data_IF_478676981544
#
_entry.id   IF_478676981544
#
_cell.length_a   1.000
_cell.length_b   1.000
_cell.length_c   1.000
_cell.angle_alpha   90.00
_cell.angle_beta   90.00
_cell.angle_gamma   90.00
#
_symmetry.space_group_name_H-M   'P 1'
#
loop_
_entity.id
_entity.type
_entity.pdbx_description
1 polymer ?
#
# COMPACT_ATOMS: atom_id res chain seq x y z
N UNK A 1 3.94 21.83 4.02
CA UNK A 1 2.74 21.82 3.37
C UNK A 1 2.68 20.43 2.58
N UNK A 2 2.81 19.16 3.64
CA UNK A 2 3.29 17.74 2.74
C UNK A 2 1.16 17.91 2.28
N UNK A 3 1.37 17.92 0.71
CA UNK A 3 0.17 17.75 -0.02
C UNK A 3 -0.06 16.38 0.34
N UNK A 4 -1.65 16.09 1.35
CA UNK A 4 -1.82 15.00 1.75
C UNK A 4 -1.81 13.85 0.20
N UNK A 5 -1.58 12.94 0.36
CA UNK A 5 -1.22 12.48 -0.80
C UNK A 5 -2.09 11.44 -1.09
N UNK A 6 -3.49 11.06 -2.09
CA UNK A 6 -4.57 10.42 -2.00
C UNK A 6 -4.51 9.01 -1.92
N UNK A 7 -3.99 8.50 -1.41
CA UNK A 7 -3.46 6.88 -1.77
C UNK A 7 -4.85 6.00 -1.68
N UNK A 8 -5.79 6.37 -1.51
CA UNK A 8 -7.41 5.59 -1.23
C UNK A 8 -7.59 5.13 -3.24
N UNK A 9 -7.37 5.99 -3.69
CA UNK A 9 -7.61 5.40 -4.76
C UNK A 9 -6.46 4.51 -5.51
N UNK A 10 -5.16 4.99 -5.40
CA UNK A 10 -4.54 3.88 -5.66
C UNK A 10 -4.57 2.71 -4.96
N UNK A 11 -4.88 2.90 -3.74
CA UNK A 11 -4.91 1.37 -3.27
C UNK A 11 -6.20 0.30 -3.64
N UNK A 12 -7.26 1.23 -3.78
CA UNK A 12 -8.24 0.48 -4.58
C UNK A 12 -7.92 -0.05 -6.12
N UNK A 13 -7.24 0.91 -7.03
CA UNK A 13 -7.38 0.85 -8.33
C UNK A 13 -5.66 -1.05 -8.07
N UNK A 14 -4.69 -1.09 -6.95
CA UNK A 14 -4.19 -1.58 -6.56
C UNK A 14 -4.89 -3.21 -6.64
N UNK A 15 -6.15 -3.15 -5.66
CA UNK A 15 -7.09 -4.65 -5.00
C UNK A 15 -8.10 -4.99 -6.03
N UNK A 16 -8.73 -3.73 -7.36
CA UNK A 16 -8.68 -4.19 -7.94
C UNK A 16 -8.50 -4.79 -9.80
N UNK A 17 -7.07 -4.12 -9.69
CA UNK A 17 -6.12 -4.57 -10.83
C UNK A 17 -4.85 -5.51 -10.12
N UNK A 18 -4.66 -6.86 -9.85
CA UNK A 18 -3.62 -7.01 -8.79
C UNK A 18 -2.62 -7.06 -9.36
N UNK A 19 -2.76 -7.38 -10.73
CA UNK A 19 -1.58 -7.24 -11.93
C UNK A 19 -0.32 -5.61 -11.93
N UNK A 20 -1.29 -5.04 -11.23
CA UNK A 20 -1.03 -3.46 -11.91
C UNK A 20 -0.06 -3.19 -10.66
N UNK A 21 1.36 -2.42 -10.72
CA UNK A 21 2.51 -1.58 -10.09
C UNK A 21 1.71 0.21 -9.86
N UNK A 22 1.84 0.55 -8.83
CA UNK A 22 2.19 2.06 -8.58
C UNK A 22 3.61 2.78 -8.21
N UNK A 23 4.09 3.75 -9.09
CA UNK A 23 4.98 4.19 -8.18
C UNK A 23 5.03 5.74 -8.22
N UNK A 24 4.97 6.34 -6.37
CA UNK A 24 4.95 7.28 -5.97
C UNK A 24 6.62 7.57 -5.61
N UNK A 25 6.72 9.13 -6.72
CA UNK A 25 8.08 9.88 -6.26
C UNK A 25 8.38 10.13 -4.77
N UNK A 26 9.50 9.90 -4.56
CA UNK A 26 9.94 10.45 -3.31
C UNK A 26 10.91 11.20 -3.35
N UNK A 27 11.71 12.49 -2.17
CA UNK A 27 12.66 13.13 -2.80
C UNK A 27 13.70 12.51 -1.74
N UNK A 28 13.26 11.47 0.12
CA UNK A 28 13.97 11.72 0.97
C UNK A 28 13.51 10.59 2.01
N UNK A 29 13.97 10.32 3.08
CA UNK A 29 13.75 9.21 4.04
C UNK A 29 12.66 9.23 4.50
N UNK A 30 12.30 11.12 4.71
CA UNK A 30 11.26 10.94 5.47
C UNK A 30 9.93 10.86 4.72
N UNK A 31 9.81 11.71 3.14
CA UNK A 31 8.85 11.25 2.53
C UNK A 31 8.56 9.40 2.49
N UNK A 32 9.73 8.94 2.57
CA UNK A 32 9.22 7.34 2.49
C UNK A 32 8.51 6.79 3.96
N UNK A 33 9.01 7.21 5.13
CA UNK A 33 8.26 7.34 5.94
C UNK A 33 7.27 7.86 6.01
N UNK A 34 6.95 9.27 6.03
CA UNK A 34 5.31 9.52 5.67
C UNK A 34 4.40 8.31 4.69
N UNK A 35 5.30 8.70 3.71
CA UNK A 35 4.25 7.60 3.00
C UNK A 35 3.55 6.57 3.22
N UNK A 36 4.53 5.62 3.73
CA UNK A 36 4.86 4.80 4.60
C UNK A 36 2.97 4.60 5.68
N UNK A 37 3.51 5.54 6.27
CA UNK A 37 2.50 5.73 7.47
C UNK A 37 0.99 6.11 7.35
N UNK A 38 1.02 6.86 5.85
CA UNK A 38 -0.54 7.15 5.09
C UNK A 38 -0.70 5.82 4.94
N UNK A 39 -0.39 5.29 4.11
CA UNK A 39 -0.32 3.59 3.40
C UNK A 39 -1.29 3.01 4.35
N UNK A 40 -0.53 2.38 5.45
CA UNK A 40 -1.13 1.73 6.72
C UNK A 40 -2.62 2.39 7.53
N UNK A 41 -2.44 3.53 7.56
CA UNK A 41 -3.70 4.29 8.03
C UNK A 41 -5.07 3.98 6.59
N UNK A 42 -4.34 4.29 4.99
CA UNK A 42 -5.66 4.19 4.38
C UNK A 42 -6.14 2.43 4.08
N UNK A 43 -5.20 1.65 4.46
CA UNK A 43 -5.01 0.41 4.21
C UNK A 43 -6.18 -0.62 5.51
N UNK A 44 -5.87 0.14 6.40
CA UNK A 44 -6.23 -0.10 8.00
C UNK A 44 -7.99 0.64 7.57
N UNK A 45 -7.89 1.89 7.01
CA UNK A 45 -9.48 2.34 7.02
C UNK A 45 -10.45 1.28 6.21
N UNK A 46 -9.53 1.43 5.14
CA UNK A 46 -10.54 0.53 4.38
C UNK A 46 -10.80 -1.33 4.12
N UNK A 47 -9.99 -1.64 4.93
CA UNK A 47 -9.61 -3.02 5.00
C UNK A 47 -9.97 -3.72 6.27
N UNK A 48 -9.59 -2.88 7.24
CA UNK A 48 -9.60 -3.39 8.71
C UNK A 48 -7.94 -3.55 9.01
N UNK A 49 -7.61 -3.77 10.42
CA UNK A 49 -6.04 -3.84 10.98
C UNK A 49 -5.30 -4.67 10.41
N UNK A 50 -5.65 -5.66 9.62
CA UNK A 50 -5.37 -7.12 9.16
C UNK A 50 -4.95 -6.42 7.75
N UNK A 51 -5.23 -5.85 7.54
CA UNK A 51 -4.43 -5.26 5.98
C UNK A 51 -3.42 -4.44 6.08
N UNK A 52 -2.81 -4.57 6.91
CA UNK A 52 -1.27 -4.28 7.04
C UNK A 52 -0.24 -4.26 6.13
N UNK A 53 0.93 -3.31 5.88
CA UNK A 53 1.61 -3.93 4.71
C UNK A 53 2.33 -5.14 5.20
N UNK A 54 2.83 -5.56 3.83
CA UNK A 54 3.78 -6.84 3.75
C UNK A 54 2.12 -8.08 3.41
N UNK A 55 1.42 -7.77 3.86
CA UNK A 55 0.12 -8.54 4.13
C UNK A 55 -1.24 -8.41 2.88
N UNK A 56 -1.41 -7.25 2.33
CA UNK A 56 -2.34 -6.70 1.12
C UNK A 56 -1.42 -5.71 0.53
N UNK A 57 -0.26 -5.13 0.42
CA UNK A 57 0.04 -4.60 -0.40
C UNK A 57 1.61 -4.49 -0.17
N UNK A 58 2.52 -4.74 -1.06
CA UNK A 58 3.72 -4.67 -1.21
C UNK A 58 4.35 -3.49 -1.58
N UNK A 59 5.24 -3.24 -1.24
CA UNK A 59 6.32 -1.72 -1.06
C UNK A 59 8.02 -2.14 -1.46
N UNK A 60 8.79 -1.64 -2.59
CA UNK A 60 9.76 -1.91 -2.86
C UNK A 60 10.34 -0.07 -2.64
N UNK A 61 11.49 0.38 -2.19
CA UNK A 61 12.12 1.38 -2.91
C UNK A 61 13.14 2.03 -3.65
N UNK A 62 12.59 2.40 -4.54
CA UNK A 62 13.80 2.46 -5.33
C UNK A 62 14.73 3.67 -5.23
N UNK A 63 15.99 3.45 -5.33
CA UNK A 63 16.98 4.66 -5.00
C UNK A 63 17.75 4.85 -6.15
N UNK A 64 18.87 5.88 -6.04
CA UNK A 64 19.53 5.95 -6.75
C UNK A 64 20.84 5.39 -6.51
N UNK A 65 21.81 6.07 -7.03
CA UNK A 65 23.78 5.33 -7.16
C UNK A 65 23.82 5.92 -5.72
N UNK A 66 23.60 7.12 -5.28
CA UNK A 66 23.91 7.60 -3.80
C UNK A 66 23.67 7.41 -2.84
N UNK A 67 22.20 6.53 -3.43
CA UNK A 67 21.50 5.74 -1.83
C UNK A 67 20.18 6.54 -1.47
N UNK A 68 20.11 7.66 -2.27
CA UNK A 68 18.95 8.68 -2.27
C UNK A 68 17.47 7.73 -2.63
N UNK A 69 16.55 7.84 -1.94
CA UNK A 69 14.91 7.44 -2.08
C UNK A 69 14.77 8.48 -3.25
N UNK A 70 14.24 7.67 -4.38
CA UNK A 70 13.38 8.48 -5.83
C UNK A 70 12.27 7.97 -6.21
N UNK A 71 11.42 6.77 -5.91
CA UNK A 71 10.51 6.55 -5.76
C UNK A 71 10.14 5.20 -4.91
N UNK A 72 8.75 4.86 -4.60
CA UNK A 72 8.25 4.10 -3.93
C UNK A 72 7.53 3.20 -4.95
N UNK A 73 7.45 1.64 -4.71
CA UNK A 73 6.68 0.93 -5.90
C UNK A 73 5.72 0.14 -5.01
N UNK A 74 4.47 0.14 -5.14
CA UNK A 74 3.37 -0.42 -4.34
C UNK A 74 2.81 -1.01 -5.99
N UNK A 75 2.48 -2.73 -5.19
CA UNK A 75 1.41 -3.54 -5.66
C UNK A 75 0.80 -4.48 -5.00
N UNK A 76 -0.24 -5.13 -5.25
CA UNK A 76 -1.32 -5.79 -4.63
C UNK A 76 -0.27 -7.05 -3.85
N UNK A 77 0.15 -7.83 -2.81
CA UNK A 77 0.65 -8.73 -2.51
C UNK A 77 -0.38 -9.84 -3.32
N UNK A 78 -0.57 -10.55 -4.67
CA UNK A 78 -1.00 -12.00 -4.72
C UNK A 78 -0.72 -12.95 -3.61
N UNK A 79 -0.98 -12.70 -2.55
CA UNK A 79 -1.27 -13.81 -1.67
C UNK A 79 -2.44 -14.66 -2.55
N UNK A 80 -1.72 -15.62 -3.30
CA UNK A 80 -2.85 -16.74 -3.89
C UNK A 80 -3.20 -17.32 -3.33
N UNK A 81 -4.92 -17.70 -3.65
CA UNK A 81 -6.11 -17.66 -2.91
C UNK A 81 -6.30 -18.79 -1.60
N UNK A 82 -5.83 -19.34 -1.57
CA UNK A 82 -5.52 -20.25 -0.36
C UNK A 82 -5.07 -20.60 0.80
N UNK A 83 -3.98 -18.50 1.33
CA UNK A 83 -2.92 -18.37 2.03
C UNK A 83 -3.81 -17.21 2.77
N UNK A 84 -4.73 -16.66 2.43
CA UNK A 84 -5.67 -15.59 2.91
C UNK A 84 -6.42 -15.67 3.88
N UNK A 85 -7.12 -17.18 3.84
CA UNK A 85 -7.97 -17.25 4.82
C UNK A 85 -6.76 -18.21 6.22
N UNK A 86 -5.63 -18.18 5.82
CA UNK A 86 -4.97 -19.04 6.83
C UNK A 86 -4.43 -18.04 7.66
N UNK A 87 -4.31 -16.72 7.50
CA UNK A 87 -3.40 -16.13 8.12
C UNK A 87 -4.74 -14.52 8.79
N UNK A 88 -5.98 -14.67 8.78
CA UNK A 88 -6.93 -14.02 8.57
C UNK A 88 -7.09 -12.80 8.11
N UNK A 89 -6.84 -12.93 6.81
CA UNK A 89 -6.80 -11.61 5.59
C UNK A 89 -7.59 -12.17 4.67
N UNK A 90 -9.17 -11.44 4.57
CA UNK A 90 -10.00 -11.95 3.62
C UNK A 90 -9.44 -11.22 2.48
N UNK A 91 -9.07 -10.09 2.31
CA UNK A 91 -8.74 -9.45 1.26
C UNK A 91 -10.40 -8.41 0.47
N UNK A 92 -11.46 -8.68 1.35
CA UNK A 92 -13.00 -7.99 1.05
C UNK A 92 -12.51 -6.43 2.36
N UNK A 93 -13.25 -5.63 1.07
CA UNK A 93 -12.84 -4.03 1.47
C UNK A 93 -14.51 -3.85 2.87
N UNK A 94 -13.82 -3.86 4.02
CA UNK A 94 -15.15 -3.01 5.54
C UNK A 94 -16.43 -2.54 4.11
N UNK A 95 -17.50 -3.30 3.92
CA UNK A 95 -18.74 -2.76 4.04
C UNK A 95 -19.10 -1.88 5.03
N UNK A 96 -19.06 -0.77 4.77
CA UNK A 96 -19.39 0.24 5.79
C UNK A 96 -21.27 0.19 5.29
N UNK A 97 -21.64 -0.49 6.38
CA UNK A 97 -23.08 -0.13 5.99
C UNK A 97 -23.70 0.73 6.77
N UNK A 98 -24.17 1.67 5.88
CA UNK A 98 -24.57 2.72 6.19
C UNK A 98 -26.51 2.63 7.33
#
# INVERSE_FOLDING_TARGET
MTAERDLEPIVRGLYDHPQHRHAVDVASEDDVGTLRADLEATLTRLYGEDAMWGRGVRVRVERDDAGTPRRVWLWRALVGGQRTDREGFSGRQRTFRA
#
